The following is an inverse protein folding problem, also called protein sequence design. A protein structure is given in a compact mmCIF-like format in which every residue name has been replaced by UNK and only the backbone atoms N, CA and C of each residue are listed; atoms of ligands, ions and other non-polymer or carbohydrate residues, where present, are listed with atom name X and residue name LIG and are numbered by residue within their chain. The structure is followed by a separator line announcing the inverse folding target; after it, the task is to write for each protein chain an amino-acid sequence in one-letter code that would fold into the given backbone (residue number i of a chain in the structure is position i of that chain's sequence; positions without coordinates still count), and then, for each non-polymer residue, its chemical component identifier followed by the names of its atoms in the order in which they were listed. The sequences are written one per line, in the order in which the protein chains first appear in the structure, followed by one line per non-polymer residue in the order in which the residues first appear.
data_IF_025456697178
#
_entry.id   IF_025456697178
#
_cell.length_a   1.000
_cell.length_b   1.000
_cell.length_c   1.000
_cell.angle_alpha   90.00
_cell.angle_beta   90.00
_cell.angle_gamma   90.00
#
_symmetry.space_group_name_H-M   'P 1'
#
loop_
_entity.id
_entity.type
_entity.pdbx_description
1 polymer ?
#
# COMPACT_ATOMS: atom_id res chain seq x y z
N UNK A 1 -13.29 -13.99 0.79
CA UNK A 1 -14.44 -12.93 0.66
C UNK A 1 -14.73 -11.81 1.72
N UNK A 2 -14.45 -12.14 2.68
CA UNK A 2 -14.73 -11.23 4.22
C UNK A 2 -13.27 -10.09 3.74
N UNK A 3 -12.14 -10.61 3.61
CA UNK A 3 -11.23 -9.67 3.57
C UNK A 3 -11.12 -8.59 2.75
N UNK A 4 -11.57 -9.18 1.43
CA UNK A 4 -11.74 -8.22 0.12
C UNK A 4 -12.87 -7.49 0.81
N UNK A 5 -13.43 -7.54 0.82
CA UNK A 5 -15.00 -6.79 1.32
C UNK A 5 -14.65 -5.83 2.49
N UNK A 6 -14.23 -6.38 3.41
CA UNK A 6 -13.69 -5.32 4.62
C UNK A 6 -12.49 -4.66 4.09
N UNK A 7 -11.21 -4.57 3.66
CA UNK A 7 -10.33 -4.00 2.73
C UNK A 7 -11.09 -3.07 1.89
N UNK A 8 -11.94 -3.39 1.19
CA UNK A 8 -12.80 -2.50 0.21
C UNK A 8 -13.66 -1.56 1.08
N UNK A 9 -14.44 -1.87 1.72
CA UNK A 9 -15.07 -0.74 2.81
C UNK A 9 -14.11 0.08 3.08
N UNK A 10 -12.95 -0.59 3.48
CA UNK A 10 -12.14 0.47 4.36
C UNK A 10 -11.60 1.30 3.57
N UNK A 11 -10.61 1.09 2.17
CA UNK A 11 -10.42 1.75 1.62
C UNK A 11 -11.61 3.29 0.58
N UNK A 12 -12.77 2.89 0.91
CA UNK A 12 -13.67 3.49 0.80
C UNK A 12 -13.90 4.65 1.77
N UNK A 13 -13.29 4.44 2.89
CA UNK A 13 -13.31 5.28 3.76
C UNK A 13 -14.95 4.56 4.99
N UNK A 14 -15.38 4.04 4.51
CA UNK A 14 -16.82 3.06 5.40
C UNK A 14 -16.60 1.97 6.59
N UNK A 15 -17.29 2.02 7.14
CA UNK A 15 -17.31 1.78 8.25
C UNK A 15 -17.55 0.07 7.93
N UNK A 16 -17.19 -1.23 8.14
CA UNK A 16 -17.06 -2.44 8.53
C UNK A 16 -17.55 -2.99 9.13
N UNK A 17 -19.03 -3.29 9.10
CA UNK A 17 -20.56 -3.62 9.88
C UNK A 17 -20.37 -5.40 9.80
N UNK A 18 -19.72 -5.87 10.77
CA UNK A 18 -20.01 -7.47 10.86
C UNK A 18 -21.28 -8.59 10.78
N UNK A 19 -22.28 -8.13 11.64
CA UNK A 19 -23.09 -8.62 11.26
C UNK A 19 -24.03 -8.33 10.08
N UNK A 20 -23.61 -7.54 9.32
CA UNK A 20 -24.11 -7.40 7.70
C UNK A 20 -23.14 -8.60 6.87
N UNK A 21 -22.50 -8.62 7.22
CA UNK A 21 -21.27 -9.91 6.20
C UNK A 21 -22.01 -10.95 6.86
N UNK A 22 -22.02 -11.40 8.17
CA UNK A 22 -22.59 -12.46 8.67
C UNK A 22 -23.76 -13.09 8.24
N UNK A 23 -24.83 -11.82 8.46
CA UNK A 23 -26.26 -12.23 7.56
C UNK A 23 -25.93 -12.54 5.75
N UNK A 24 -25.09 -11.47 5.22
CA UNK A 24 -25.05 -11.96 3.75
C UNK A 24 -24.13 -13.81 3.49
N UNK A 25 -23.68 -14.23 4.80
CA UNK A 25 -22.73 -15.47 4.98
C UNK A 25 -23.29 -16.51 4.94
N UNK A 26 -24.70 -16.41 5.89
CA UNK A 26 -25.78 -17.13 5.94
C UNK A 26 -26.60 -17.56 4.79
N UNK A 27 -26.96 -16.49 3.89
CA UNK A 27 -27.67 -16.70 3.09
C UNK A 27 -26.69 -17.06 1.85
N UNK A 28 -25.47 -17.30 1.31
CA UNK A 28 -24.82 -17.53 0.78
C UNK A 28 -24.89 -19.54 0.80
N UNK A 29 -24.33 -19.64 2.22
CA UNK A 29 -24.15 -21.16 3.24
C UNK A 29 -25.79 -21.54 2.14
N UNK A 30 -26.81 -20.92 2.98
CA UNK A 30 -28.12 -21.98 2.14
C UNK A 30 -27.85 -22.09 0.52
N UNK A 31 -27.22 -21.63 -0.12
CA UNK A 31 -27.39 -21.42 -1.62
C UNK A 31 -26.00 -22.69 -1.73
N UNK A 32 -25.06 -22.94 -1.03
CA UNK A 32 -24.20 -23.92 -0.97
C UNK A 32 -23.13 -23.20 -2.47
N UNK A 33 -23.08 -22.21 -2.60
CA UNK A 33 -22.46 -21.87 -3.71
C UNK A 33 -21.40 -20.73 -3.37
N UNK A 34 -20.47 -21.02 -4.36
CA UNK A 34 -19.06 -19.88 -4.10
C UNK A 34 -19.67 -18.97 -4.35
N UNK A 35 -18.83 -17.71 -4.64
CA UNK A 35 -19.41 -16.54 -5.30
C UNK A 35 -18.69 -16.56 -6.93
N UNK A 36 -19.29 -16.76 -7.62
CA UNK A 36 -18.40 -16.73 -9.09
C UNK A 36 -18.17 -15.24 -9.28
N UNK A 37 -16.99 -14.80 -10.23
CA UNK A 37 -16.67 -13.21 -10.60
C UNK A 37 -18.22 -12.11 -10.55
N UNK A 38 -18.94 -12.52 -11.01
CA UNK A 38 -19.97 -12.09 -11.95
C UNK A 38 -20.90 -11.74 -10.37
N UNK A 39 -21.23 -12.59 -9.65
CA UNK A 39 -21.80 -12.52 -8.52
C UNK A 39 -21.30 -11.64 -7.21
N UNK A 40 -19.86 -11.56 -7.27
CA UNK A 40 -19.03 -10.95 -6.37
C UNK A 40 -19.27 -9.04 -6.85
N UNK A 41 -19.14 -8.85 -8.48
CA UNK A 41 -19.56 -7.40 -9.40
C UNK A 41 -20.67 -6.82 -8.88
N UNK A 42 -21.88 -8.31 -8.90
CA UNK A 42 -23.11 -7.55 -8.61
C UNK A 42 -23.18 -7.14 -7.08
N UNK A 43 -23.02 -8.30 -6.14
CA UNK A 43 -22.50 -8.22 -4.72
C UNK A 43 -22.06 -5.96 -4.26
N UNK A 44 -20.69 -6.16 -4.88
CA UNK A 44 -20.38 -4.83 -4.68
C UNK A 44 -21.18 -3.40 -5.70
N UNK A 45 -21.80 -3.86 -6.26
CA UNK A 45 -22.42 -2.90 -7.23
C UNK A 45 -24.12 -2.51 -6.44
N UNK A 46 -24.89 -3.84 -6.25
CA UNK A 46 -25.77 -3.07 -5.19
C UNK A 46 -26.03 -2.48 -3.81
N UNK A 47 -24.59 -2.12 -3.55
CA UNK A 47 -24.40 -1.00 -2.58
C UNK A 47 -24.37 -1.90 -1.02
N UNK A 48 -24.11 -2.94 -0.89
CA UNK A 48 -24.36 -3.75 -0.14
C UNK A 48 -23.21 -3.17 1.37
N UNK A 49 -21.82 -3.01 0.41
CA UNK A 49 -20.92 -2.56 1.56
C UNK A 49 -20.36 -1.42 0.84
N UNK A 50 -21.01 -0.48 0.05
CA UNK A 50 -20.89 0.51 -0.38
C UNK A 50 -21.71 1.35 -0.58
N UNK A 51 -22.87 1.47 0.02
CA UNK A 51 -24.41 2.00 0.24
C UNK A 51 -23.76 3.79 0.03
N UNK A 52 -24.30 4.56 -0.23
CA UNK A 52 -23.77 5.98 -0.36
C UNK A 52 -22.74 6.32 -0.65
N UNK A 53 -21.83 5.49 -1.46
CA UNK A 53 -20.27 6.27 -2.14
C UNK A 53 -20.30 6.50 -3.69
N UNK A 54 -20.01 7.79 -3.64
CA UNK A 54 -20.16 8.30 -5.23
C UNK A 54 -19.20 7.37 -6.05
N UNK A 55 -19.10 7.09 -7.47
CA UNK A 55 -18.05 6.40 -8.41
C UNK A 55 -16.95 6.53 -7.96
N UNK A 56 -16.55 7.81 -7.61
CA UNK A 56 -15.06 7.72 -7.53
C UNK A 56 -14.62 7.17 -6.33
N UNK A 57 -15.06 7.56 -5.51
CA UNK A 57 -14.54 6.83 -3.90
C UNK A 57 -14.72 5.46 -4.34
N UNK A 58 -15.53 4.55 -4.99
CA UNK A 58 -15.52 3.12 -5.42
C UNK A 58 -14.39 2.72 -6.21
N UNK A 59 -14.27 3.17 -7.32
CA UNK A 59 -12.79 3.18 -8.60
C UNK A 59 -11.51 3.31 -7.47
N UNK A 60 -11.43 4.26 -6.58
CA UNK A 60 -10.54 4.47 -5.64
C UNK A 60 -10.52 3.02 -4.92
N UNK A 61 -11.68 2.24 -3.99
CA UNK A 61 -11.71 1.43 -3.36
C UNK A 61 -10.59 0.41 -3.96
N UNK A 62 -11.59 0.48 -4.99
CA UNK A 62 -10.79 -0.96 -5.74
C UNK A 62 -9.80 -0.96 -6.14
N UNK A 63 -9.12 0.05 -6.92
CA UNK A 63 -7.78 0.42 -6.88
C UNK A 63 -6.40 0.19 -5.71
N UNK A 64 -7.50 0.46 -4.18
CA UNK A 64 -6.46 0.50 -3.23
C UNK A 64 -6.29 -1.11 -3.10
N UNK A 65 -7.76 -1.90 -3.13
CA UNK A 65 -7.48 -3.25 -2.81
C UNK A 65 -6.93 -4.25 -4.05
N UNK A 66 -6.84 -3.51 -4.88
CA UNK A 66 -6.17 -4.02 -6.27
C UNK A 66 -4.68 -4.45 -6.19
N UNK A 67 -3.76 -2.84 -5.76
CA UNK A 67 -2.63 -2.71 -5.22
C UNK A 67 -2.23 -3.89 -4.42
N UNK A 68 -2.81 -3.62 -3.32
CA UNK A 68 -2.86 -4.67 -1.53
C UNK A 68 -2.87 -6.12 -2.29
N UNK A 69 -3.89 -6.35 -2.58
CA UNK A 69 -4.13 -8.02 -2.95
C UNK A 69 -3.32 -8.62 -4.05
N UNK A 70 -3.06 -7.71 -5.23
CA UNK A 70 -2.83 -8.58 -6.50
C UNK A 70 -1.74 -8.05 -6.45
N UNK A 71 -1.41 -7.46 -6.53
CA UNK A 71 0.04 -6.02 -6.66
C UNK A 71 0.77 -6.43 -5.55
N UNK A 72 0.79 -6.98 -4.30
CA UNK A 72 1.47 -6.98 -2.95
C UNK A 72 2.10 -5.60 -2.52
N UNK A 73 1.39 -4.37 -3.27
CA UNK A 73 2.33 -2.98 -3.09
C UNK A 73 1.46 -2.66 -1.50
N UNK A 74 2.71 -3.04 -0.63
CA UNK A 74 1.91 -2.41 0.93
C UNK A 74 1.89 -1.10 1.32
N UNK A 75 2.85 -0.18 0.51
CA UNK A 75 2.69 1.06 0.45
C UNK A 75 3.94 1.75 -0.93
N UNK A 76 3.41 2.94 -1.22
CA UNK A 76 3.73 3.41 -2.21
C UNK A 76 3.94 5.19 -2.18
N UNK A 77 5.08 6.31 -2.63
CA UNK A 77 4.78 7.33 -2.41
C UNK A 77 6.56 8.18 -2.35
N UNK A 78 6.50 9.33 -2.79
CA UNK A 78 7.22 9.83 -3.07
C UNK A 78 7.98 10.45 -1.94
N UNK A 79 9.44 9.96 -1.81
CA UNK A 79 9.94 10.44 -0.67
C UNK A 79 11.53 10.82 -1.82
N UNK A 80 12.71 11.47 -0.78
CA UNK A 80 13.89 12.16 -1.24
C UNK A 80 14.81 10.78 -0.82
N UNK A 81 15.47 10.34 -1.64
CA UNK A 81 17.09 9.29 -1.38
C UNK A 81 18.13 10.19 -1.87
N UNK A 82 18.99 9.60 -0.83
CA UNK A 82 20.19 10.00 -1.41
C UNK A 82 20.74 9.35 -2.08
N UNK A 83 21.88 9.74 -3.47
CA UNK A 83 22.58 9.20 -3.95
C UNK A 83 23.75 8.12 -3.38
N UNK A 84 23.85 6.90 -4.13
CA UNK A 84 24.79 6.33 -2.97
C UNK A 84 26.80 6.62 -3.15
N UNK A 85 26.86 7.15 -4.60
CA UNK A 85 28.28 8.05 -5.34
C UNK A 85 28.38 9.63 -5.04
N UNK A 86 27.31 10.22 -5.86
CA UNK A 86 27.49 11.72 -5.68
C UNK A 86 26.11 12.20 -4.66
N UNK A 87 26.17 11.54 -3.72
CA UNK A 87 25.25 12.00 -2.35
C UNK A 87 24.51 13.28 -2.59
N UNK A 88 23.79 13.13 -3.67
CA UNK A 88 22.75 14.38 -3.60
C UNK A 88 21.22 13.20 -3.37
N UNK A 89 20.84 14.64 -2.82
CA UNK A 89 19.23 14.49 -2.76
C UNK A 89 18.19 14.43 -3.98
N UNK A 90 17.36 12.88 -3.95
CA UNK A 90 16.85 13.36 -5.66
C UNK A 90 15.56 12.85 -5.56
N UNK A 91 14.37 13.42 -5.22
CA UNK A 91 13.04 13.15 -5.40
C UNK A 91 12.71 11.51 -6.12
N UNK A 92 12.40 10.71 -5.26
CA UNK A 92 11.70 8.96 -6.45
C UNK A 92 10.29 8.73 -6.01
N UNK A 93 9.93 8.21 -6.95
CA UNK A 93 8.73 7.03 -6.68
C UNK A 93 9.00 6.12 -5.64
N UNK A 94 8.63 5.61 -4.33
CA UNK A 94 9.22 4.34 -3.91
C UNK A 94 7.95 3.72 -3.79
N UNK A 95 7.96 2.18 -3.85
CA UNK A 95 7.23 0.66 -4.18
C UNK A 95 7.45 -0.05 -3.07
N UNK A 96 6.89 -0.48 -1.90
CA UNK A 96 7.42 -1.46 -0.68
C UNK A 96 6.31 -2.63 -1.37
N UNK A 97 6.67 -3.72 -1.33
CA UNK A 97 6.30 -5.21 -1.44
C UNK A 97 7.11 -5.72 -0.06
N UNK A 98 6.45 -7.14 0.08
CA UNK A 98 6.64 -8.57 0.74
C UNK A 98 8.50 -8.26 1.21
N UNK A 99 8.87 -8.27 -0.29
CA UNK A 99 10.79 -8.69 -0.50
C UNK A 99 11.33 -7.65 -0.86
N UNK A 100 10.95 -6.49 -1.36
CA UNK A 100 11.79 -5.30 -1.91
C UNK A 100 11.28 -3.82 -1.62
N UNK A 101 11.64 -3.08 -1.93
CA UNK A 101 11.67 -1.89 -2.23
C UNK A 101 12.03 -1.27 -3.34
N UNK A 102 11.50 -0.90 -4.28
CA UNK A 102 11.76 -0.34 -5.90
C UNK A 102 11.52 0.90 -5.46
N UNK A 103 12.63 1.71 -5.88
CA UNK A 103 11.91 2.81 -6.74
C UNK A 103 12.59 3.27 -8.07
N UNK A 104 11.73 4.55 -8.01
CA UNK A 104 10.98 4.78 -9.49
C UNK A 104 11.76 6.60 -10.30
N UNK A 105 11.56 7.19 -11.16
CA UNK A 105 11.33 8.22 -11.40
C UNK A 105 10.21 8.77 -11.20
N UNK A 106 9.44 8.72 -11.19
CA UNK A 106 8.04 8.92 -11.29
C UNK A 106 6.60 8.00 -11.16
N UNK A 107 5.87 7.79 -10.40
CA UNK A 107 4.10 6.94 -10.28
C UNK A 107 3.87 6.37 -11.15
N UNK A 108 4.52 6.76 -12.41
CA UNK A 108 4.22 5.90 -13.45
C UNK A 108 4.70 4.63 -13.56
N UNK A 109 5.66 4.42 -12.87
CA UNK A 109 6.31 3.13 -12.88
C UNK A 109 7.18 2.54 -14.10
N UNK A 110 7.06 3.47 -14.95
CA UNK A 110 7.98 3.54 -16.33
C UNK A 110 9.51 3.25 -16.49
N UNK A 111 9.85 3.92 -15.63
CA UNK A 111 11.64 4.11 -15.23
C UNK A 111 12.38 3.53 -13.78
N UNK A 112 12.47 2.62 -13.89
CA UNK A 112 12.89 1.83 -12.57
C UNK A 112 14.15 2.03 -12.51
N UNK A 113 15.02 2.41 -11.01
CA UNK A 113 16.02 2.97 -10.99
C UNK A 113 16.61 2.30 -10.09
N UNK A 114 15.74 1.50 -9.08
CA UNK A 114 16.43 0.38 -8.38
C UNK A 114 15.70 -0.32 -7.43
N UNK A 115 16.47 -1.52 -7.07
CA UNK A 115 15.44 -2.24 -5.98
C UNK A 115 16.73 -2.70 -4.56
N UNK A 116 15.67 -2.85 -3.48
CA UNK A 116 15.87 -3.07 -2.83
C UNK A 116 15.57 -4.05 -1.77
N UNK A 117 16.52 -5.05 -2.05
CA UNK A 117 16.12 -6.52 -1.54
C UNK A 117 15.87 -6.67 -0.03
N UNK A 118 14.80 -6.77 0.48
CA UNK A 118 14.33 -6.73 1.69
C UNK A 118 14.72 -8.50 2.49
N UNK A 119 15.63 -8.52 2.85
CA UNK A 119 15.79 -10.04 3.57
C UNK A 119 16.13 -9.69 5.15
N UNK A 120 16.48 -11.22 5.90
CA UNK A 120 16.86 -10.49 7.30
C UNK A 120 17.83 -10.11 7.52
N UNK A 121 18.53 -9.66 7.09
CA UNK A 121 20.07 -9.00 7.55
C UNK A 121 19.51 -7.64 6.74
N UNK A 122 18.76 -7.01 6.57
CA UNK A 122 18.11 -5.82 6.45
C UNK A 122 17.33 -5.11 7.64
N UNK A 123 17.92 -4.02 8.02
CA UNK A 123 17.28 -3.22 9.26
C UNK A 123 16.75 -1.72 8.63
N UNK A 124 15.67 -1.17 9.24
CA UNK A 124 15.54 -0.01 9.57
C UNK A 124 16.04 1.16 10.96
N UNK A 125 16.84 2.03 10.13
CA UNK A 125 16.92 2.59 11.43
C UNK A 125 16.66 4.42 11.18
N UNK A 126 16.01 5.18 12.67
CA UNK A 126 15.97 6.98 12.41
C UNK A 126 17.22 7.39 12.33
N UNK A 127 17.34 8.39 11.85
CA UNK A 127 18.42 9.31 11.84
C UNK A 127 17.69 10.35 12.19
N UNK A 128 18.86 11.11 13.02
CA UNK A 128 18.66 12.91 13.00
C UNK A 128 18.89 13.58 12.22
N UNK A 129 18.28 14.83 12.40
CA UNK A 129 18.28 15.33 10.63
C UNK A 129 19.34 15.77 10.56
N UNK A 130 19.64 15.99 8.99
CA UNK A 130 21.00 16.73 8.68
C UNK A 130 21.14 17.22 7.33
N UNK A 131 22.16 17.78 6.74
CA UNK A 131 22.00 18.07 5.42
C UNK A 131 20.94 18.94 5.19
N UNK A 132 20.15 19.81 6.11
CA UNK A 132 18.87 20.39 5.20
C UNK A 132 17.69 19.25 4.94
N UNK A 133 17.79 17.83 5.55
CA UNK A 133 16.78 16.72 5.28
C UNK A 133 16.52 16.59 6.88
N UNK A 134 15.14 16.53 6.88
CA UNK A 134 14.13 16.29 7.97
C UNK A 134 13.46 14.91 7.71
N UNK A 135 13.27 14.16 8.67
CA UNK A 135 12.13 13.00 8.76
C UNK A 135 13.67 11.74 8.08
N UNK A 136 14.46 11.70 8.34
CA UNK A 136 15.73 10.84 7.65
C UNK A 136 15.38 9.55 8.49
N UNK A 137 15.36 8.84 7.73
CA UNK A 137 15.83 7.15 8.13
C UNK A 137 16.42 6.43 7.06
N UNK A 138 17.52 5.02 7.83
CA UNK A 138 18.51 4.29 6.67
C UNK A 138 17.33 2.91 6.46
N UNK A 139 17.57 2.47 5.19
CA UNK A 139 17.70 0.60 5.31
C UNK A 139 19.27 0.43 4.84
N UNK A 140 19.49 -0.47 5.89
CA UNK A 140 20.66 -1.07 5.86
C UNK A 140 20.37 -2.64 5.60
N UNK A 141 21.55 -3.05 4.35
CA UNK A 141 21.21 -4.10 3.80
C UNK A 141 22.27 -4.65 3.76
N UNK A 142 23.01 -6.26 3.73
CA UNK A 142 24.05 -6.67 3.64
C UNK A 142 25.21 -5.97 3.59
N UNK A 143 24.94 -5.39 1.68
CA UNK A 143 26.05 -4.42 1.28
C UNK A 143 26.20 -3.31 1.10
N UNK A 144 25.07 -2.41 1.41
CA UNK A 144 24.42 -0.92 0.90
C UNK A 144 23.66 -0.82 2.12
N UNK A 145 23.59 0.37 2.07
CA UNK A 145 22.49 1.57 2.97
C UNK A 145 21.74 2.53 1.83
N UNK A 146 20.64 3.22 2.75
CA UNK A 146 19.88 3.81 1.70
C UNK A 146 19.32 5.00 2.59
N UNK A 147 19.92 5.88 2.43
CA UNK A 147 19.37 7.27 3.44
C UNK A 147 18.38 7.62 2.62
N UNK A 148 17.05 7.37 3.45
CA UNK A 148 16.04 8.14 2.81
C UNK A 148 15.11 9.26 3.61
N UNK A 149 14.63 10.35 2.99
CA UNK A 149 13.46 11.27 3.91
C UNK A 149 11.63 11.55 3.38
N UNK A 150 11.66 11.27 4.35
CA UNK A 150 10.22 11.43 3.76
C UNK A 150 9.75 12.74 4.01
N UNK A 151 8.39 13.33 4.10
CA UNK A 151 7.80 14.50 3.42
C UNK A 151 7.56 14.86 5.27
N UNK A 152 6.69 13.94 5.96
CA UNK A 152 6.66 14.44 7.08
C UNK A 152 6.61 13.30 8.25
N UNK A 153 6.95 13.49 9.67
CA UNK A 153 6.63 12.38 10.72
C UNK A 153 5.86 10.91 10.82
N UNK A 154 4.76 11.77 10.03
CA UNK A 154 3.87 10.10 9.76
C UNK A 154 3.84 9.34 8.83
N UNK A 155 4.39 10.08 7.48
CA UNK A 155 5.02 9.40 6.45
C UNK A 155 6.20 8.70 6.68
N UNK A 156 6.61 9.34 7.60
CA UNK A 156 8.45 8.86 8.16
C UNK A 156 8.03 7.27 8.93
N UNK A 157 6.93 7.28 9.82
CA UNK A 157 6.99 6.50 10.81
C UNK A 157 5.99 5.17 10.08
N UNK A 158 5.14 5.84 8.76
CA UNK A 158 4.33 4.32 8.49
C UNK A 158 5.40 3.87 7.36
N UNK A 159 6.60 4.38 6.71
CA UNK A 159 7.55 3.17 5.88
C UNK A 159 8.19 2.80 6.61
N UNK A 160 8.53 3.10 8.09
CA UNK A 160 9.07 2.15 9.28
C UNK A 160 8.53 1.17 9.80
N UNK A 161 7.39 1.07 10.20
CA UNK A 161 6.41 0.28 10.75
C UNK A 161 5.98 -0.46 9.69
#
# INVERSE_FOLDING_TARGET
IEYFLRKLTEAMGGNWIQEKFNAYKAQLARKQNCLSAWELIELVGMGHFSKGMDRQTLSMGINEVFQELILDVFKQGYMMKKGHKRKNWTERWFVLRPSSISYYVSEDLKEKKGDIVLDRNCCVESLPDKEGKKCLFIVKCADKSFEISASDKKKKHEWIQ
#
